data_IF_163170632913
#
_entry.id   IF_163170632913
#
_cell.length_a   1.000
_cell.length_b   1.000
_cell.length_c   1.000
_cell.angle_alpha   90.00
_cell.angle_beta   90.00
_cell.angle_gamma   90.00
#
_symmetry.space_group_name_H-M   'P 1'
#
loop_
_entity.id
_entity.type
_entity.pdbx_description
1 polymer ?
#
# COMPACT_ATOMS: atom_id res chain seq x y z
N UNK A 1 -45.85 13.84 25.65
CA UNK A 1 -45.98 12.57 26.06
C UNK A 1 -45.24 12.24 24.54
N UNK A 2 -45.65 12.60 23.29
CA UNK A 2 -45.50 12.36 22.10
C UNK A 2 -43.65 13.18 21.92
N UNK A 3 -43.04 13.69 22.60
CA UNK A 3 -41.99 14.25 22.01
C UNK A 3 -41.01 12.96 22.67
N UNK A 4 -41.42 12.59 24.30
CA UNK A 4 -40.46 11.41 24.91
C UNK A 4 -40.61 10.60 23.93
N UNK A 5 -41.66 9.87 23.63
CA UNK A 5 -41.52 8.83 22.77
C UNK A 5 -40.81 8.82 21.25
N UNK A 6 -40.22 9.84 20.69
CA UNK A 6 -39.56 10.32 19.85
C UNK A 6 -38.24 10.29 20.05
N UNK A 7 -37.83 10.70 20.72
CA UNK A 7 -36.51 10.73 21.85
C UNK A 7 -36.31 9.65 22.06
N UNK A 8 -36.74 8.37 22.89
CA UNK A 8 -36.23 7.26 22.99
C UNK A 8 -36.44 6.76 21.95
N UNK A 9 -36.63 6.36 20.82
CA UNK A 9 -36.84 5.84 19.30
C UNK A 9 -35.69 6.47 18.56
N UNK A 10 -35.37 8.08 18.46
CA UNK A 10 -34.02 8.01 17.92
C UNK A 10 -32.69 7.72 18.79
N UNK A 11 -32.98 7.63 20.37
CA UNK A 11 -31.51 7.34 20.82
C UNK A 11 -31.49 5.74 20.35
N UNK A 12 -32.29 4.93 20.89
CA UNK A 12 -32.22 3.56 20.14
C UNK A 12 -31.75 2.89 19.20
N UNK A 13 -32.09 3.75 17.73
CA UNK A 13 -31.76 3.44 16.65
C UNK A 13 -30.42 4.27 16.41
N UNK A 14 -29.95 5.09 17.21
CA UNK A 14 -28.67 5.72 17.22
C UNK A 14 -27.77 4.71 17.95
N UNK A 15 -28.08 4.28 19.09
CA UNK A 15 -27.62 2.94 19.87
C UNK A 15 -27.29 2.20 18.89
N UNK A 16 -28.13 1.25 18.60
CA UNK A 16 -27.90 0.22 17.36
C UNK A 16 -27.37 0.89 16.23
N UNK A 17 -27.15 1.71 15.63
CA UNK A 17 -26.48 2.41 14.18
C UNK A 17 -24.42 1.88 15.23
N UNK A 18 -24.63 2.68 15.60
CA UNK A 18 -23.38 3.14 16.51
C UNK A 18 -22.67 1.39 17.06
N UNK A 19 -23.57 0.60 17.37
CA UNK A 19 -23.34 -1.03 17.59
C UNK A 19 -23.34 -2.12 16.46
N UNK A 20 -23.85 -1.52 15.41
CA UNK A 20 -23.73 -2.02 13.78
C UNK A 20 -22.25 -1.37 13.39
N UNK A 21 -21.83 -0.35 13.49
CA UNK A 21 -21.08 0.30 12.89
C UNK A 21 -19.37 -0.06 13.63
N UNK A 22 -19.57 -0.30 14.95
CA UNK A 22 -18.62 -0.93 15.66
C UNK A 22 -18.06 -2.55 15.31
N UNK A 23 -19.31 -3.21 15.14
CA UNK A 23 -18.97 -4.62 14.86
C UNK A 23 -18.69 -4.79 13.19
N UNK A 24 -18.94 -4.04 12.47
CA UNK A 24 -18.20 -3.76 11.25
C UNK A 24 -16.73 -3.56 10.68
N UNK A 25 -16.42 -2.71 12.28
CA UNK A 25 -14.99 -2.02 12.00
C UNK A 25 -14.24 -3.27 12.57
N UNK A 26 -14.73 -3.89 13.53
CA UNK A 26 -14.79 -5.27 14.04
C UNK A 26 -13.93 -6.48 13.06
N UNK A 27 -14.98 -6.27 12.32
CA UNK A 27 -14.72 -7.91 11.52
C UNK A 27 -13.75 -7.49 10.67
N UNK A 28 -13.96 -6.26 9.74
CA UNK A 28 -12.36 -5.58 9.33
C UNK A 28 -11.36 -5.80 9.79
N UNK A 29 -11.52 -5.41 11.01
CA UNK A 29 -10.13 -5.85 11.72
C UNK A 29 -9.77 -6.88 11.69
N UNK A 30 -10.33 -8.10 12.16
CA UNK A 30 -9.99 -9.32 12.46
C UNK A 30 -9.83 -9.91 10.97
N UNK A 31 -10.51 -9.46 9.71
CA UNK A 31 -10.14 -10.04 8.29
C UNK A 31 -8.73 -9.53 8.08
N UNK A 32 -8.29 -8.31 8.57
CA UNK A 32 -6.99 -7.49 8.25
C UNK A 32 -6.18 -8.53 8.37
N UNK A 33 -6.06 -8.92 10.08
CA UNK A 33 -5.38 -9.90 11.06
C UNK A 33 -5.01 -11.56 10.04
N UNK A 34 -5.93 -11.77 9.68
CA UNK A 34 -6.20 -13.08 8.79
C UNK A 34 -5.42 -13.13 7.88
N UNK A 35 -5.62 -11.35 6.67
CA UNK A 35 -5.25 -11.70 6.00
C UNK A 35 -3.87 -11.48 6.09
N UNK A 36 -2.91 -10.85 6.92
CA UNK A 36 -1.88 -10.60 7.19
C UNK A 36 -0.70 -11.59 8.34
N UNK A 37 -1.23 -12.36 8.71
CA UNK A 37 -1.24 -13.64 8.76
C UNK A 37 -0.25 -15.03 7.99
N UNK A 38 -1.67 -14.85 6.91
CA UNK A 38 -1.21 -15.43 5.80
C UNK A 38 0.14 -14.96 4.65
N UNK A 39 -0.31 -13.59 4.93
CA UNK A 39 0.65 -12.99 3.88
C UNK A 39 2.38 -13.14 4.93
N UNK A 40 2.55 -12.99 5.80
CA UNK A 40 3.58 -13.77 6.70
C UNK A 40 3.70 -14.82 5.78
N UNK A 41 3.11 -16.06 6.60
CA UNK A 41 2.86 -17.58 6.64
C UNK A 41 3.64 -17.71 5.02
N UNK A 42 3.65 -17.67 3.92
CA UNK A 42 4.00 -17.80 2.50
C UNK A 42 5.67 -17.11 2.41
N UNK A 43 6.25 -15.87 2.59
CA UNK A 43 7.59 -16.11 2.01
C UNK A 43 8.50 -16.83 3.30
N UNK A 44 7.58 -16.49 4.83
CA UNK A 44 8.54 -17.66 5.97
C UNK A 44 8.31 -19.24 5.34
N UNK A 45 7.57 -19.76 4.57
CA UNK A 45 7.80 -21.02 4.05
C UNK A 45 8.55 -21.24 2.66
N UNK A 46 8.80 -19.87 1.96
CA UNK A 46 9.72 -19.77 1.05
C UNK A 46 11.28 -19.29 1.35
N UNK A 47 11.39 -18.91 2.38
CA UNK A 47 12.60 -18.88 3.20
C UNK A 47 13.11 -20.24 4.03
N UNK A 48 12.27 -20.63 4.44
CA UNK A 48 12.60 -22.14 5.11
C UNK A 48 13.26 -23.39 4.16
N UNK A 49 12.32 -23.32 2.95
CA UNK A 49 12.72 -24.47 2.17
C UNK A 49 14.01 -24.44 1.80
N UNK A 50 14.69 -23.57 0.77
CA UNK A 50 15.84 -23.29 0.28
C UNK A 50 17.00 -23.31 1.55
N UNK A 51 16.70 -22.74 2.77
CA UNK A 51 17.05 -22.89 4.12
C UNK A 51 17.95 -24.10 4.11
N UNK A 52 16.65 -25.16 4.77
CA UNK A 52 16.64 -26.77 4.66
C UNK A 52 17.74 -27.30 3.37
N UNK A 53 17.62 -26.67 2.30
CA UNK A 53 18.56 -26.96 1.29
C UNK A 53 20.34 -26.63 1.57
N UNK A 54 20.37 -25.89 1.84
CA UNK A 54 21.63 -25.40 2.08
C UNK A 54 22.20 -26.14 3.18
N UNK A 55 21.38 -26.37 3.94
CA UNK A 55 21.71 -27.01 5.21
C UNK A 55 21.78 -28.72 4.94
N UNK A 56 21.62 -29.40 4.06
CA UNK A 56 21.37 -30.52 3.75
C UNK A 56 22.65 -30.69 2.54
N UNK A 57 22.64 -29.44 1.41
CA UNK A 57 23.42 -30.04 0.50
C UNK A 57 25.41 -29.37 0.35
N UNK A 58 26.12 -29.77 0.63
CA UNK A 58 27.23 -28.87 0.94
C UNK A 58 27.87 -28.73 -0.76
N UNK A 59 27.44 -29.09 -1.84
CA UNK A 59 27.56 -28.42 -3.00
C UNK A 59 27.97 -27.07 -3.83
N UNK A 60 29.06 -26.68 -2.99
CA UNK A 60 29.47 -25.71 -4.02
C UNK A 60 28.28 -25.18 -5.46
N UNK A 61 27.74 -23.95 -5.68
CA UNK A 61 27.55 -23.23 -6.45
C UNK A 61 25.90 -23.45 -6.61
N UNK A 62 25.47 -23.44 -5.99
CA UNK A 62 23.75 -23.10 -6.08
C UNK A 62 23.20 -22.58 -4.60
N UNK A 63 24.21 -22.38 -3.91
CA UNK A 63 24.05 -21.46 -3.19
C UNK A 63 24.03 -19.73 -3.12
N UNK A 64 24.17 -19.39 -4.39
CA UNK A 64 23.98 -17.76 -4.58
C UNK A 64 22.36 -17.88 -4.62
N UNK A 65 21.48 -18.74 -5.34
CA UNK A 65 20.09 -18.82 -5.92
C UNK A 65 19.34 -18.73 -4.62
N UNK A 66 19.75 -19.80 -3.70
CA UNK A 66 19.11 -20.20 -3.01
C UNK A 66 18.74 -18.61 -1.74
N UNK A 67 20.18 -18.48 -1.42
CA UNK A 67 20.06 -16.80 -1.10
C UNK A 67 19.47 -15.44 -1.33
N UNK A 68 19.47 -16.03 -2.93
CA UNK A 68 18.60 -14.81 -3.61
C UNK A 68 17.05 -14.66 -3.13
N UNK A 69 16.99 -15.85 -2.70
CA UNK A 69 15.35 -16.14 -2.31
C UNK A 69 15.36 -15.71 -1.30
N UNK A 70 15.98 -16.12 -0.13
CA UNK A 70 16.11 -15.95 0.84
C UNK A 70 15.75 -14.40 0.92
N UNK A 71 16.73 -13.96 0.74
CA UNK A 71 16.87 -12.51 0.75
C UNK A 71 15.30 -11.35 0.27
N UNK A 72 15.04 -12.23 -0.74
CA UNK A 72 13.99 -11.48 -1.32
C UNK A 72 12.81 -11.39 -0.66
N UNK A 73 12.80 -12.77 -0.02
CA UNK A 73 11.49 -13.38 1.06
C UNK A 73 11.66 -12.75 2.30
N UNK A 74 12.86 -12.08 2.90
CA UNK A 74 13.16 -11.33 4.16
C UNK A 74 12.70 -9.64 3.66
N UNK A 75 13.23 -9.46 3.11
CA UNK A 75 12.84 -8.09 2.26
C UNK A 75 11.05 -7.99 2.13
N UNK A 76 10.42 -8.69 1.78
CA UNK A 76 8.66 -8.81 1.23
C UNK A 76 8.42 -9.16 2.74
N UNK A 77 8.70 -9.48 3.89
CA UNK A 77 8.28 -9.83 5.32
C UNK A 77 8.74 -7.87 6.11
N UNK A 78 10.04 -7.76 5.81
CA UNK A 78 10.20 -6.51 6.59
C UNK A 78 8.85 -5.65 5.58
N UNK A 79 8.54 -5.38 5.07
CA UNK A 79 7.84 -4.41 3.87
C UNK A 79 6.19 -4.70 4.70
N UNK A 80 5.53 -5.77 5.14
CA UNK A 80 4.55 -6.30 5.41
C UNK A 80 4.38 -6.11 6.85
N UNK A 81 5.85 -6.14 7.83
CA UNK A 81 5.75 -5.25 9.35
C UNK A 81 5.84 -3.72 8.92
N UNK A 82 6.38 -3.23 8.15
CA UNK A 82 6.33 -1.76 8.35
C UNK A 82 4.95 -1.42 7.85
N UNK A 83 4.49 -1.89 7.10
CA UNK A 83 2.87 -1.88 6.50
C UNK A 83 2.12 -1.90 7.41
N UNK A 84 1.86 -2.78 8.69
CA UNK A 84 1.85 -3.21 9.85
C UNK A 84 1.51 -2.05 10.90
N UNK A 85 3.08 -2.24 10.86
CA UNK A 85 3.32 -0.65 11.99
C UNK A 85 2.68 0.92 11.60
N UNK A 86 2.72 1.11 10.09
CA UNK A 86 2.00 2.25 9.68
C UNK A 86 0.50 2.08 10.18
N UNK A 87 -0.10 1.14 9.71
CA UNK A 87 -1.60 1.11 10.35
C UNK A 87 -1.93 1.23 11.69
N UNK A 88 -0.76 1.18 12.48
CA UNK A 88 -1.05 0.97 14.23
C UNK A 88 -0.97 2.49 14.38
N UNK A 89 0.32 3.06 13.49
CA UNK A 89 0.47 4.49 13.89
C UNK A 89 -1.28 5.39 13.63
N UNK A 90 -1.87 4.86 12.67
CA UNK A 90 -2.86 5.12 12.04
C UNK A 90 -3.73 4.92 12.99
N UNK A 91 -4.09 3.87 13.53
CA UNK A 91 -5.18 3.49 14.39
C UNK A 91 -4.95 4.76 15.81
N UNK A 92 -3.96 4.32 16.22
CA UNK A 92 -3.85 5.56 17.65
C UNK A 92 -3.82 6.63 17.25
N UNK A 93 -4.21 7.56 16.48
CA UNK A 93 -4.00 8.84 16.04
C UNK A 93 -2.53 9.26 15.75
N UNK A 94 -1.62 8.76 15.52
CA UNK A 94 -0.28 9.47 15.89
C UNK A 94 0.08 9.85 14.60
N UNK A 95 -0.61 10.21 13.28
CA UNK A 95 0.26 10.59 11.81
C UNK A 95 -0.19 11.80 12.09
N UNK A 96 1.30 12.81 12.34
CA UNK A 96 1.00 14.04 11.89
C UNK A 96 1.66 14.51 10.33
N UNK A 97 0.95 14.82 9.80
CA UNK A 97 1.03 15.26 8.26
C UNK A 97 2.53 16.25 8.45
N UNK A 98 3.77 16.53 7.66
CA UNK A 98 4.04 17.24 7.50
C UNK A 98 3.80 18.24 6.25
N UNK A 99 3.03 19.13 6.15
CA UNK A 99 2.22 19.80 5.00
C UNK A 99 3.66 20.40 4.64
N UNK A 100 4.04 20.45 3.53
CA UNK A 100 5.11 21.37 2.79
C UNK A 100 4.68 21.66 1.08
N UNK A 101 4.94 22.66 0.66
CA UNK A 101 4.83 23.03 -0.81
C UNK A 101 5.39 22.17 -1.38
N UNK A 102 5.22 21.16 -2.05
CA UNK A 102 5.32 20.10 -3.46
C UNK A 102 5.19 20.26 -4.60
N UNK A 103 5.86 19.93 -5.11
CA UNK A 103 5.79 20.06 -6.77
C UNK A 103 4.97 18.51 -7.67
N UNK A 104 4.17 18.33 -8.05
CA UNK A 104 3.29 16.85 -8.01
C UNK A 104 4.17 16.27 -8.96
N UNK A 105 4.38 17.25 -10.28
CA UNK A 105 4.75 16.93 -11.73
C UNK A 105 5.90 16.22 -11.23
N UNK A 106 6.94 16.96 -10.80
CA UNK A 106 8.21 16.34 -10.58
C UNK A 106 8.30 14.89 -9.18
N UNK A 107 7.29 15.09 -8.42
CA UNK A 107 7.00 13.52 -7.74
C UNK A 107 6.53 12.46 -8.27
N UNK A 108 5.06 12.87 -9.12
CA UNK A 108 5.08 11.73 -10.45
C UNK A 108 6.52 11.18 -11.53
N UNK A 109 7.12 12.24 -11.75
CA UNK A 109 7.82 11.68 -12.52
C UNK A 109 9.06 10.89 -12.04
N UNK A 110 9.41 11.17 -10.56
CA UNK A 110 10.90 10.43 -10.00
C UNK A 110 9.73 9.25 -9.65
N UNK A 111 8.50 8.81 -9.20
CA UNK A 111 8.45 7.60 -8.67
C UNK A 111 8.10 7.00 -10.42
N UNK A 112 7.45 7.27 -11.21
CA UNK A 112 7.32 6.85 -12.71
C UNK A 112 8.81 6.40 -12.56
N UNK A 113 9.85 7.34 -13.30
CA UNK A 113 11.20 6.66 -13.42
C UNK A 113 11.53 5.62 -12.24
N UNK A 114 11.30 5.26 -11.67
CA UNK A 114 11.72 4.12 -10.55
C UNK A 114 10.98 2.54 -11.09
N UNK A 115 9.77 2.89 -12.01
CA UNK A 115 9.00 1.95 -12.41
C UNK A 115 9.00 1.24 -13.76
N UNK A 116 10.09 2.34 -14.77
CA UNK A 116 10.24 1.85 -15.93
C UNK A 116 10.91 0.71 -16.27
N UNK A 117 12.30 0.47 -16.05
CA UNK A 117 13.05 -0.71 -15.94
C UNK A 117 12.48 -1.95 -15.88
N UNK A 118 11.70 -1.66 -14.56
CA UNK A 118 10.73 -3.14 -13.41
C UNK A 118 9.38 -3.53 -14.62
N UNK A 119 9.01 -2.32 -15.37
CA UNK A 119 8.12 -2.63 -15.85
C UNK A 119 8.14 -3.23 -17.97
N UNK A 120 9.49 -2.64 -18.00
CA UNK A 120 9.83 -3.17 -19.45
C UNK A 120 10.60 -4.60 -19.39
N UNK A 121 11.05 -4.92 -18.12
CA UNK A 121 11.23 -6.29 -17.72
C UNK A 121 10.35 -7.57 -18.01
N UNK A 122 9.25 -6.86 -18.17
CA UNK A 122 8.02 -7.64 -17.88
C UNK A 122 7.02 -7.64 -19.05
N UNK A 123 8.29 -6.61 -20.25
CA UNK A 123 6.72 -6.67 -21.94
C UNK A 123 5.92 -5.41 -21.46
N UNK A 124 5.55 -4.71 -19.95
CA UNK A 124 4.74 -3.82 -19.90
C UNK A 124 5.48 -2.39 -20.47
N UNK A 125 4.47 -1.80 -21.63
CA UNK A 125 4.91 -0.49 -21.55
C UNK A 125 4.10 0.45 -20.72
N UNK A 126 4.91 1.66 -20.05
CA UNK A 126 4.63 2.90 -19.07
C UNK A 126 4.60 4.09 -19.78
N UNK A 127 3.38 4.76 -19.46
CA UNK A 127 2.95 6.22 -20.51
C UNK A 127 2.92 7.16 -19.06
N UNK A 128 3.53 7.97 -19.35
CA UNK A 128 3.34 9.24 -18.02
C UNK A 128 2.78 10.66 -19.25
N UNK A 129 1.31 10.95 -18.57
CA UNK A 129 0.96 12.35 -19.22
C UNK A 129 0.79 13.05 -18.09
N UNK A 130 1.30 13.87 -17.85
CA UNK A 130 1.82 15.50 -17.28
C UNK A 130 1.10 16.81 -17.96
N UNK A 131 0.54 17.43 -17.39
CA UNK A 131 0.27 18.69 -17.95
C UNK A 131 1.09 19.51 -18.07
N UNK A 132 1.12 20.62 -19.26
CA UNK A 132 2.08 21.49 -19.52
C UNK A 132 2.57 22.62 -18.35
N UNK A 133 1.85 22.74 -17.41
CA UNK A 133 1.54 23.49 -16.04
C UNK A 133 2.05 22.71 -14.83
N UNK A 134 2.76 23.81 -14.24
CA UNK A 134 3.39 23.26 -12.68
C UNK A 134 2.48 22.91 -11.89
N UNK A 135 2.52 21.84 -11.01
CA UNK A 135 1.06 21.66 -10.10
C UNK A 135 1.56 21.55 -8.62
N UNK A 136 1.35 22.80 -8.02
CA UNK A 136 1.84 22.48 -6.49
C UNK A 136 1.07 22.86 -5.38
N UNK A 137 0.96 21.92 -4.69
CA UNK A 137 -0.03 21.30 -3.53
C UNK A 137 0.78 21.23 -2.03
N UNK A 138 0.25 21.67 -1.15
CA UNK A 138 0.58 21.14 -0.16
C UNK A 138 0.38 20.23 0.72
N UNK A 139 1.23 19.30 0.79
CA UNK A 139 1.41 17.58 1.09
C UNK A 139 2.74 17.46 2.08
N UNK A 140 1.86 16.23 2.03
CA UNK A 140 3.26 15.44 2.71
C UNK A 140 4.34 14.35 1.82
N UNK A 141 4.75 15.33 1.27
CA UNK A 141 5.73 14.30 -0.07
C UNK A 141 5.84 12.87 0.22
N UNK A 142 6.32 12.23 1.52
CA UNK A 142 6.58 11.12 1.74
C UNK A 142 5.34 10.62 1.44
N UNK A 143 4.27 10.65 2.38
CA UNK A 143 3.19 9.58 1.88
C UNK A 143 2.68 9.81 0.82
N UNK A 144 2.23 11.13 -0.17
CA UNK A 144 2.12 11.09 -1.87
C UNK A 144 2.69 10.18 -1.91
N UNK A 145 4.41 10.20 -2.08
CA UNK A 145 5.25 9.00 -2.30
C UNK A 145 4.72 7.58 -2.58
N UNK A 146 4.48 7.24 -1.16
CA UNK A 146 4.06 6.05 -0.87
C UNK A 146 3.08 5.40 -1.61
N UNK A 147 1.72 6.67 -1.70
CA UNK A 147 0.69 6.39 -2.28
C UNK A 147 1.06 5.84 -3.75
N UNK A 148 1.49 7.09 -4.65
CA UNK A 148 1.82 6.94 -5.71
C UNK A 148 2.96 5.34 -6.45
N UNK A 149 3.64 4.88 -5.53
CA UNK A 149 4.76 4.22 -5.50
C UNK A 149 3.86 2.63 -5.31
N UNK A 150 3.08 3.02 -4.18
CA UNK A 150 1.74 1.70 -4.38
C UNK A 150 0.96 1.47 -5.15
N UNK A 151 0.19 2.59 -6.02
CA UNK A 151 -0.80 2.89 -7.21
C UNK A 151 0.27 1.89 -8.64
N UNK A 152 1.16 2.18 -8.25
CA UNK A 152 2.15 2.18 -9.88
C UNK A 152 2.33 0.74 -9.70
N UNK A 153 3.15 -0.12 -8.58
CA UNK A 153 3.77 -0.90 -8.16
C UNK A 153 2.48 -2.18 -8.43
N UNK A 154 1.17 -2.01 -7.71
CA UNK A 154 0.24 -2.39 -8.25
C UNK A 154 0.07 -2.37 -9.70
N UNK A 155 0.09 -1.65 -10.41
CA UNK A 155 -0.26 -1.44 -11.56
C UNK A 155 0.34 -2.59 -12.22
N UNK A 156 2.03 -2.32 -12.20
CA UNK A 156 3.45 -3.30 -12.69
C UNK A 156 2.57 -4.78 -12.32
N UNK A 157 2.24 -4.79 -10.94
CA UNK A 157 2.15 -6.17 -10.80
C UNK A 157 1.05 -7.22 -11.51
N UNK A 158 -0.08 -6.41 -12.33
CA UNK A 158 -1.25 -6.38 -12.86
C UNK A 158 -1.39 -6.60 -13.99
N UNK A 159 -0.74 -5.63 -15.20
CA UNK A 159 -1.27 -5.37 -16.07
C UNK A 159 -0.48 -6.59 -16.85
N UNK A 160 -0.99 -6.45 -18.46
CA UNK A 160 -0.52 -7.30 -19.20
C UNK A 160 0.22 -6.59 -20.05
N UNK A 161 0.03 -5.54 -20.12
CA UNK A 161 0.55 -4.70 -21.88
C UNK A 161 1.09 -3.51 -21.67
N UNK A 162 -0.09 -2.57 -21.09
CA UNK A 162 0.25 -1.05 -20.38
C UNK A 162 -0.34 -0.47 -19.72
N UNK A 163 0.46 0.46 -18.95
CA UNK A 163 -0.29 1.15 -18.07
C UNK A 163 0.12 2.98 -18.47
N UNK A 164 -1.25 3.83 -18.18
CA UNK A 164 -1.06 5.29 -17.90
C UNK A 164 -1.38 5.37 -16.82
N UNK A 165 -0.42 6.52 -16.46
CA UNK A 165 -0.05 7.34 -15.78
C UNK A 165 -0.71 8.59 -16.11
N UNK A 166 -1.47 9.24 -15.46
CA UNK A 166 -2.01 10.54 -15.73
C UNK A 166 -2.41 11.63 -14.94
N UNK A 167 -1.30 12.85 -14.75
CA UNK A 167 -1.82 14.15 -13.68
C UNK A 167 -2.72 14.79 -14.44
N UNK A 168 -3.68 15.46 -13.68
CA UNK A 168 -4.62 16.30 -14.00
C UNK A 168 -4.48 17.51 -12.61
N UNK A 169 -4.90 18.58 -13.23
CA UNK A 169 -5.09 19.72 -12.15
C UNK A 169 -6.61 19.70 -12.29
N UNK A 170 -7.16 19.70 -11.14
CA UNK A 170 -8.54 19.94 -10.23
C UNK A 170 -8.97 21.01 -9.54
N UNK A 171 -9.07 22.15 -10.12
CA UNK A 171 -9.50 23.34 -9.33
C UNK A 171 -8.72 23.57 -7.88
N UNK A 172 -8.77 22.72 -7.05
CA UNK A 172 -8.88 23.17 -5.93
C UNK A 172 -7.71 21.71 -5.14
N UNK A 173 -7.56 20.92 -6.39
CA UNK A 173 -6.50 20.03 -6.36
C UNK A 173 -5.78 19.39 -7.26
N UNK A 174 -5.28 17.71 -7.11
CA UNK A 174 -4.93 17.33 -8.64
C UNK A 174 -5.41 15.68 -8.29
N UNK A 175 -5.54 15.09 -9.38
CA UNK A 175 -5.68 13.72 -9.72
C UNK A 175 -4.84 12.83 -10.14
N UNK A 176 -4.39 11.92 -9.74
CA UNK A 176 -3.29 10.66 -10.48
C UNK A 176 -4.11 9.78 -10.96
N UNK A 177 -3.91 9.39 -11.75
CA UNK A 177 -5.02 7.98 -12.33
C UNK A 177 -4.54 6.96 -12.88
#
# INVERSE_FOLDING_TARGET
RWNRNVKKKYKHRMEEYQTAKEKEVYKSKISFFINLVHEIRTPLSLIRLPLERLLEDKREGRDAKYLSVIDRNVNYLLGVTNQLLDFQKMENGGVQLNLKKCDINQLVSDVYGQFTSPAELKGISVMLDLPEGEIFASVDREKVCKIIVNLIGNAVKYAQSRIDIKLVSSGEGFRVS
#
